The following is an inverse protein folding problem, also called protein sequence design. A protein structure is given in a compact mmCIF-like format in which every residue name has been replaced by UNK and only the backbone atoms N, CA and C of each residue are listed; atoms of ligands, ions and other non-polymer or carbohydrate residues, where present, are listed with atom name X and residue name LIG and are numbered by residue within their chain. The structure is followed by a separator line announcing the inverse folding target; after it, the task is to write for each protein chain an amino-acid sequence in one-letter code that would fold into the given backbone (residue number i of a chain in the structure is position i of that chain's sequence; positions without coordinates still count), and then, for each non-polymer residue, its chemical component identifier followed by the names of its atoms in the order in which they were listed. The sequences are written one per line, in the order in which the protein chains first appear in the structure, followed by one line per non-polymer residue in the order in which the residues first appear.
data_IF_883579053151
#
_entry.id   IF_883579053151
#
_cell.length_a   1.000
_cell.length_b   1.000
_cell.length_c   1.000
_cell.angle_alpha   90.00
_cell.angle_beta   90.00
_cell.angle_gamma   90.00
#
_symmetry.space_group_name_H-M   'P 1'
#
loop_
_entity.id
_entity.type
_entity.pdbx_description
1 polymer ?
#
# COMPACT_ATOMS: atom_id res chain seq x y z
N UNK A 1 -2.69 -7.32 -12.11
CA UNK A 1 -2.36 -6.50 -12.76
C UNK A 1 -1.14 -5.21 -11.70
N UNK A 2 -0.30 -4.48 -12.28
CA UNK A 2 0.34 -3.99 -11.00
C UNK A 2 0.98 -2.73 -11.53
N UNK A 3 0.21 -1.73 -10.82
CA UNK A 3 0.31 -0.20 -11.51
C UNK A 3 1.89 0.28 -10.78
N UNK A 4 2.62 0.84 -11.79
CA UNK A 4 4.16 1.03 -11.46
C UNK A 4 4.94 2.55 -11.85
N UNK A 5 5.60 3.28 -10.98
CA UNK A 5 6.12 4.59 -11.66
C UNK A 5 5.11 5.72 -10.71
N UNK A 6 5.64 7.13 -11.31
CA UNK A 6 5.05 8.05 -10.97
C UNK A 6 3.65 8.51 -11.00
N UNK A 7 3.16 7.70 -12.38
CA UNK A 7 1.94 7.59 -12.69
C UNK A 7 0.93 6.65 -12.36
N UNK A 8 2.17 5.84 -11.45
CA UNK A 8 0.21 4.70 -10.80
C UNK A 8 -0.53 5.29 -9.91
N UNK A 9 -0.75 6.49 -9.70
CA UNK A 9 -2.09 6.95 -9.22
C UNK A 9 -3.16 7.14 -10.29
N UNK A 10 -2.46 7.95 -11.07
CA UNK A 10 -3.51 8.25 -12.26
C UNK A 10 -3.80 7.02 -12.91
N UNK A 11 -2.82 6.09 -13.24
CA UNK A 11 -2.94 4.62 -13.72
C UNK A 11 -4.18 3.96 -13.48
N UNK A 12 -3.78 3.48 -12.03
CA UNK A 12 -5.09 2.68 -11.28
C UNK A 12 -6.40 3.38 -11.23
N UNK A 13 -6.39 4.70 -11.07
CA UNK A 13 -7.45 5.52 -10.97
C UNK A 13 -8.75 5.37 -12.23
N UNK A 14 -7.45 5.71 -13.46
CA UNK A 14 -8.04 5.60 -15.04
C UNK A 14 -8.76 4.19 -15.44
N UNK A 15 -7.79 3.06 -14.75
CA UNK A 15 -8.28 1.62 -14.49
C UNK A 15 -9.80 1.74 -13.80
N UNK A 16 -9.66 1.85 -12.47
CA UNK A 16 -10.85 1.33 -11.94
C UNK A 16 -11.84 2.12 -12.28
N UNK A 17 -11.62 3.56 -12.54
CA UNK A 17 -13.03 4.08 -12.64
C UNK A 17 -13.81 4.02 -14.57
N UNK A 18 -13.22 3.07 -14.96
CA UNK A 18 -13.11 2.73 -16.63
C UNK A 18 -15.10 2.44 -16.36
N UNK A 19 -15.59 2.06 -17.62
CA UNK A 19 -17.15 1.94 -17.71
C UNK A 19 -16.99 0.35 -17.65
N UNK A 20 -15.85 -0.45 -17.97
CA UNK A 20 -15.43 -2.22 -17.86
C UNK A 20 -16.28 -2.03 -16.07
N UNK A 21 -16.02 -1.90 -15.12
CA UNK A 21 -15.83 -1.67 -13.81
C UNK A 21 -17.22 -1.10 -13.23
N UNK A 22 -18.35 -1.19 -14.32
CA UNK A 22 -19.60 -0.08 -13.32
C UNK A 22 -19.92 -1.33 -12.61
N UNK A 23 -20.89 -0.66 -11.62
CA UNK A 23 -21.38 -1.40 -10.48
C UNK A 23 -20.02 -2.26 -9.31
N UNK A 24 -18.88 -1.62 -9.64
CA UNK A 24 -17.93 -2.79 -9.06
C UNK A 24 -17.73 -1.51 -7.16
N UNK A 25 -17.51 -2.82 -6.41
CA UNK A 25 -17.21 -2.28 -5.06
C UNK A 25 -15.34 -2.66 -4.52
N UNK A 26 -14.41 -1.65 -4.68
CA UNK A 26 -13.32 -1.80 -4.32
C UNK A 26 -13.67 -1.93 -3.09
N UNK A 27 -12.42 -2.86 -2.42
CA UNK A 27 -11.91 -2.87 -0.85
C UNK A 27 -10.54 -2.54 -0.60
N UNK A 28 -10.38 -1.11 -0.23
CA UNK A 28 -8.85 -1.31 0.84
C UNK A 28 -8.92 -0.52 1.85
N UNK A 29 -7.62 -1.18 2.61
CA UNK A 29 -7.51 -1.06 4.09
C UNK A 29 -6.91 -0.06 4.60
N UNK A 30 -7.14 0.79 5.41
CA UNK A 30 -7.18 2.20 6.23
C UNK A 30 -7.04 3.22 5.28
N UNK A 31 -7.62 2.99 3.92
CA UNK A 31 -7.70 4.19 2.74
C UNK A 31 -7.95 5.75 3.61
N UNK A 32 -8.93 5.01 4.47
CA UNK A 32 -9.61 6.70 5.23
C UNK A 32 -8.78 7.44 5.83
N UNK A 33 -7.61 7.49 6.18
CA UNK A 33 -6.81 7.96 6.43
C UNK A 33 -5.30 8.61 5.62
N UNK A 34 -5.37 7.78 4.49
CA UNK A 34 -4.37 8.22 3.72
C UNK A 34 -5.13 8.13 2.35
N UNK A 35 -4.84 7.30 1.70
CA UNK A 35 -4.93 6.30 0.01
C UNK A 35 -6.37 7.51 -0.52
N UNK A 36 -7.69 7.37 -0.06
CA UNK A 36 -8.62 7.96 -0.10
C UNK A 36 -8.79 9.27 -0.68
N UNK A 37 -7.48 10.45 0.07
CA UNK A 37 -7.67 11.98 -0.21
C UNK A 37 -6.99 11.64 -1.82
N UNK A 38 -6.16 10.87 -1.98
CA UNK A 38 -5.17 10.79 -3.18
C UNK A 38 -6.38 10.53 -4.31
N UNK A 39 -7.09 9.57 -4.06
CA UNK A 39 -8.38 9.31 -4.83
C UNK A 39 -9.19 10.19 -5.32
N UNK A 40 -9.93 11.28 -4.37
CA UNK A 40 -10.87 12.49 -4.10
C UNK A 40 -10.16 13.47 -5.52
N UNK A 41 -8.96 13.66 -5.04
CA UNK A 41 -8.06 14.75 -5.55
C UNK A 41 -8.21 14.76 -6.94
N UNK A 42 -7.87 13.22 -7.30
CA UNK A 42 -7.82 12.75 -9.19
C UNK A 42 -9.10 12.85 -9.50
N UNK A 43 -10.29 12.48 -8.66
CA UNK A 43 -11.44 12.10 -9.57
C UNK A 43 -12.22 13.78 -9.76
N UNK A 44 -11.89 14.96 -8.52
CA UNK A 44 -12.00 15.95 -9.22
C UNK A 44 -11.17 17.13 -9.95
N UNK A 45 -10.34 16.51 -9.93
CA UNK A 45 -9.48 16.97 -11.69
C UNK A 45 -9.95 16.14 -13.12
N UNK A 46 -10.48 15.26 -12.71
CA UNK A 46 -11.11 14.72 -13.87
C UNK A 46 -12.82 15.37 -14.12
N UNK A 47 -13.19 16.34 -12.97
CA UNK A 47 -14.40 17.17 -13.58
C UNK A 47 -15.46 15.91 -12.99
N UNK A 48 -15.11 15.25 -12.06
CA UNK A 48 -16.42 14.24 -11.48
C UNK A 48 -16.60 14.88 -9.99
N UNK A 49 -17.69 14.70 -9.55
CA UNK A 49 -18.37 15.46 -8.57
C UNK A 49 -18.39 13.69 -7.60
N UNK A 50 -17.29 13.31 -7.15
CA UNK A 50 -17.55 12.15 -5.93
C UNK A 50 -18.16 12.43 -5.31
N UNK A 51 -19.02 11.07 -4.91
CA UNK A 51 -19.69 11.19 -3.22
C UNK A 51 -18.68 10.48 -2.17
N UNK A 52 -19.08 10.96 -1.17
CA UNK A 52 -18.03 10.49 -0.34
C UNK A 52 -19.07 10.13 1.24
N UNK A 53 -18.38 9.17 2.01
CA UNK A 53 -18.81 9.05 3.29
C UNK A 53 -17.84 9.52 4.48
N UNK A 54 -18.40 10.56 5.01
CA UNK A 54 -16.85 11.15 5.81
C UNK A 54 -17.20 10.77 7.23
N UNK A 55 -16.26 10.39 8.00
CA UNK A 55 -16.03 10.51 9.58
C UNK A 55 -14.82 11.41 10.09
N UNK A 56 -15.77 12.35 10.50
CA UNK A 56 -14.55 13.66 10.70
C UNK A 56 -14.04 13.78 9.47
N UNK A 57 -12.70 14.68 9.37
CA UNK A 57 -11.94 14.61 8.24
C UNK A 57 -11.55 12.91 7.23
N UNK A 58 -11.86 11.88 7.65
CA UNK A 58 -11.19 10.62 7.12
C UNK A 58 -12.70 10.15 6.36
N UNK A 59 -12.10 9.86 5.20
CA UNK A 59 -12.93 9.09 3.80
C UNK A 59 -13.30 7.82 4.10
N UNK A 60 -14.53 7.39 5.05
CA UNK A 60 -14.98 6.14 4.84
C UNK A 60 -14.94 5.31 3.36
N UNK A 61 -15.60 5.72 2.93
CA UNK A 61 -15.96 5.52 1.61
C UNK A 61 -15.66 6.54 0.41
N UNK A 62 -15.31 6.29 -0.52
CA UNK A 62 -15.55 7.15 -1.88
C UNK A 62 -16.19 6.63 -3.66
N UNK A 63 -17.15 7.34 -3.94
CA UNK A 63 -18.20 7.13 -5.15
C UNK A 63 -17.94 7.40 -6.18
N UNK A 64 -17.81 7.15 -7.12
CA UNK A 64 -18.38 7.51 -8.42
C UNK A 64 -19.63 7.12 -9.19
N UNK A 65 -20.54 8.45 -8.75
CA UNK A 65 -21.67 8.03 -8.60
C UNK A 65 -22.08 8.00 -10.12
N UNK A 66 -22.01 8.11 -11.11
CA UNK A 66 -22.31 8.01 -12.36
C UNK A 66 -22.16 6.29 -13.14
N UNK A 67 -20.75 5.82 -12.38
CA UNK A 67 -20.56 4.06 -12.70
C UNK A 67 -20.90 3.19 -11.60
N UNK A 68 -21.35 4.41 -10.25
CA UNK A 68 -21.70 3.55 -9.31
C UNK A 68 -20.80 2.66 -8.61
N UNK A 69 -19.49 2.98 -8.64
CA UNK A 69 -18.38 2.32 -8.12
C UNK A 69 -18.03 2.53 -6.62
N UNK A 70 -18.09 1.76 -5.72
CA UNK A 70 -17.55 2.30 -4.87
C UNK A 70 -16.31 1.60 -4.19
N UNK A 71 -15.33 3.04 -3.38
CA UNK A 71 -14.38 2.14 -2.87
C UNK A 71 -14.92 2.30 -1.10
N UNK A 72 -14.38 1.23 -0.49
CA UNK A 72 -14.38 1.37 1.05
C UNK A 72 -13.53 0.82 1.77
N UNK A 73 -13.72 1.81 2.96
CA UNK A 73 -12.83 1.26 3.92
C UNK A 73 -12.64 -0.20 4.74
N UNK A 74 -12.07 -1.33 4.26
CA UNK A 74 -12.36 -2.09 5.65
C UNK A 74 -11.63 -2.13 6.89
N UNK A 75 -11.08 -1.12 7.00
CA UNK A 75 -10.87 -1.02 8.48
C UNK A 75 -11.39 -0.27 9.57
N UNK A 76 -12.92 0.21 8.92
CA UNK A 76 -14.26 0.06 9.34
C UNK A 76 -14.44 -0.89 9.99
N UNK A 77 -14.64 -2.23 9.37
CA UNK A 77 -15.09 -3.74 9.87
C UNK A 77 -13.85 -4.36 10.21
N UNK A 78 -12.47 -4.25 10.56
CA UNK A 78 -11.53 -4.93 10.76
C UNK A 78 -10.52 -3.55 11.30
N UNK A 79 -10.83 -3.00 12.59
CA UNK A 79 -9.84 -2.30 13.41
C UNK A 79 -8.41 -2.26 13.38
N UNK A 80 -7.57 -3.17 12.67
CA UNK A 80 -6.02 -3.97 13.12
C UNK A 80 -5.63 -2.81 12.19
N UNK A 81 -4.41 -3.65 12.16
CA UNK A 81 -3.66 -3.60 11.45
C UNK A 81 -3.38 -4.27 10.80
N UNK A 82 -3.22 -4.25 9.03
CA UNK A 82 -3.03 -4.99 8.00
C UNK A 82 -2.54 -6.56 8.49
N UNK A 83 -0.89 -6.29 9.12
CA UNK A 83 0.00 -7.42 9.73
C UNK A 83 -0.75 -8.53 10.17
N UNK A 84 -1.86 -7.87 10.86
CA UNK A 84 -2.25 -9.18 12.03
C UNK A 84 -3.53 -9.45 11.23
N UNK A 85 -3.98 -8.91 10.23
CA UNK A 85 -5.20 -9.81 9.40
C UNK A 85 -4.71 -11.49 9.18
N UNK A 86 -3.55 -11.74 8.82
CA UNK A 86 -3.45 -13.33 8.07
C UNK A 86 -3.53 -14.23 9.63
N UNK A 87 -3.08 -13.85 10.67
CA UNK A 87 -3.10 -14.22 12.21
C UNK A 87 -4.73 -14.53 12.57
N UNK A 88 -5.76 -13.37 12.35
CA UNK A 88 -6.98 -13.40 12.91
C UNK A 88 -7.89 -13.92 12.07
N UNK A 89 -7.34 -14.53 10.56
CA UNK A 89 -7.97 -15.50 10.18
C UNK A 89 -7.41 -17.30 9.97
N UNK A 90 -6.25 -17.22 11.04
CA UNK A 90 -5.56 -18.58 10.93
C UNK A 90 -4.59 -18.40 9.72
N UNK A 91 -4.66 -17.75 8.54
CA UNK A 91 -3.80 -17.95 7.62
C UNK A 91 -2.27 -17.33 7.90
N UNK A 92 -1.50 -17.46 9.17
CA UNK A 92 -0.28 -16.77 9.68
C UNK A 92 1.20 -17.56 8.96
N UNK A 93 0.36 -19.08 8.16
CA UNK A 93 1.50 -19.55 7.37
C UNK A 93 1.58 -19.01 5.83
N UNK A 94 0.69 -18.40 5.72
CA UNK A 94 0.92 -17.97 4.20
C UNK A 94 1.30 -16.81 4.05
N UNK A 95 1.23 -16.10 4.59
CA UNK A 95 1.39 -14.19 4.69
C UNK A 95 2.37 -14.13 5.65
N UNK A 96 3.43 -13.54 5.26
CA UNK A 96 4.11 -12.91 6.68
C UNK A 96 4.99 -11.87 5.84
N UNK A 97 4.67 -10.37 5.85
CA UNK A 97 5.09 -9.01 5.24
C UNK A 97 6.39 -9.10 5.91
N UNK A 98 6.83 -9.15 4.60
CA UNK A 98 8.51 -8.87 4.70
C UNK A 98 9.31 -7.44 5.51
N UNK A 99 9.98 -7.34 5.14
CA UNK A 99 10.75 -5.90 5.78
C UNK A 99 11.58 -4.99 4.32
N UNK A 100 11.36 -3.85 4.17
CA UNK A 100 11.44 -3.33 2.92
C UNK A 100 11.84 -1.62 3.23
N UNK A 101 12.89 -1.13 2.51
CA UNK A 101 14.26 -0.32 2.53
C UNK A 101 13.06 0.95 2.42
N UNK A 102 11.63 1.44 3.24
CA UNK A 102 11.59 2.51 3.22
C UNK A 102 12.21 4.18 2.52
N UNK A 103 13.40 4.27 3.20
CA UNK A 103 14.04 5.27 2.37
C UNK A 103 14.60 5.31 1.81
N UNK A 104 15.37 4.23 1.31
CA UNK A 104 15.89 3.98 0.01
C UNK A 104 15.17 3.97 -1.10
N UNK A 105 13.56 4.26 -1.18
CA UNK A 105 12.85 4.48 -2.25
C UNK A 105 13.06 5.52 -2.74
N UNK A 106 13.58 6.01 -3.05
CA UNK A 106 13.78 7.34 -3.68
C UNK A 106 14.21 6.83 -5.70
N UNK A 107 13.86 8.25 -6.15
CA UNK A 107 14.33 8.48 -7.52
C UNK A 107 15.73 8.00 -8.49
N UNK A 108 16.52 7.88 -7.56
CA UNK A 108 18.08 7.74 -7.94
C UNK A 108 18.21 6.18 -7.86
N UNK A 109 17.48 5.77 -6.93
CA UNK A 109 17.24 4.16 -6.30
C UNK A 109 16.58 3.40 -6.95
N UNK A 110 15.84 3.70 -7.93
CA UNK A 110 14.47 2.82 -8.63
C UNK A 110 15.60 1.48 -9.70
N UNK A 111 16.50 1.82 -10.32
CA UNK A 111 17.07 0.77 -10.73
C UNK A 111 18.41 0.49 -10.22
N UNK A 112 18.40 0.59 -8.81
CA UNK A 112 19.37 -0.28 -8.07
C UNK A 112 19.80 -1.51 -8.23
N UNK A 113 20.38 -2.21 -8.36
CA UNK A 113 21.20 -3.21 -8.39
C UNK A 113 22.28 -3.75 -7.57
N UNK A 114 22.52 -4.06 -6.31
CA UNK A 114 23.68 -4.33 -5.68
C UNK A 114 23.63 -4.93 -4.20
N UNK A 115 24.72 -4.32 -3.41
CA UNK A 115 24.68 -4.98 -2.03
C UNK A 115 23.47 -4.36 -1.09
N UNK A 116 22.92 -5.45 -0.25
CA UNK A 116 21.77 -5.36 0.34
C UNK A 116 21.57 -3.45 1.07
N UNK A 117 20.99 -2.82 1.31
CA UNK A 117 20.82 -1.42 1.43
C UNK A 117 21.05 -1.23 3.28
N UNK A 118 22.09 -0.13 3.81
CA UNK A 118 22.31 -0.17 5.25
C UNK A 118 20.70 -0.23 5.91
N UNK A 119 20.89 -0.91 7.12
CA UNK A 119 19.70 -1.23 8.04
C UNK A 119 19.46 -0.07 8.39
N UNK A 120 19.54 1.04 8.42
CA UNK A 120 18.90 2.65 8.40
C UNK A 120 17.88 2.98 7.70
N UNK A 121 18.12 2.88 6.72
CA UNK A 121 16.82 2.73 5.30
C UNK A 121 15.74 1.88 5.63
N UNK A 122 15.44 1.21 6.72
CA UNK A 122 14.45 0.16 6.99
C UNK A 122 13.70 0.64 8.44
N UNK A 123 14.49 1.75 8.91
CA UNK A 123 13.55 2.61 9.57
C UNK A 123 13.43 1.76 11.26
N UNK A 124 14.76 1.17 11.77
CA UNK A 124 14.19 0.32 12.71
C UNK A 124 13.65 0.74 14.43
N UNK A 125 14.29 1.88 14.33
CA UNK A 125 14.03 2.67 15.21
C UNK A 125 12.33 3.36 15.55
N UNK A 126 11.58 2.62 14.47
CA UNK A 126 10.67 3.48 14.61
C UNK A 126 9.68 1.96 14.46
N UNK A 127 10.44 0.67 14.82
CA UNK A 127 9.80 -0.52 15.16
C UNK A 127 9.61 -0.95 16.99
N UNK A 128 9.01 -1.55 17.01
CA UNK A 128 8.61 -2.10 18.10
C UNK A 128 9.84 -2.88 18.37
N UNK A 129 10.02 -3.14 20.04
CA UNK A 129 11.17 -4.04 20.04
C UNK A 129 11.03 -5.93 19.83
N UNK A 130 9.72 -5.79 19.66
CA UNK A 130 9.81 -7.66 19.51
C UNK A 130 9.82 -7.07 17.64
N UNK A 131 9.44 -6.31 16.77
CA UNK A 131 9.81 -6.26 15.51
C UNK A 131 11.20 -6.14 14.80
N UNK A 132 11.90 -5.09 16.07
CA UNK A 132 13.09 -5.08 15.70
C UNK A 132 13.95 -6.15 15.46
N UNK A 133 14.00 -6.70 16.49
CA UNK A 133 14.84 -8.30 16.96
C UNK A 133 14.82 -8.83 15.75
N UNK A 134 13.48 -9.65 15.40
CA UNK A 134 13.50 -9.75 13.83
C UNK A 134 14.07 -9.06 12.78
N UNK A 135 13.89 -7.91 12.55
CA UNK A 135 14.31 -7.17 11.34
C UNK A 135 16.02 -7.60 11.60
N UNK A 136 16.33 -7.16 12.93
CA UNK A 136 17.97 -7.31 12.68
C UNK A 136 18.42 -9.21 12.43
N UNK A 137 17.52 -10.00 13.20
CA UNK A 137 17.88 -10.85 12.72
C UNK A 137 17.56 -11.40 11.05
N UNK A 138 16.68 -11.11 10.78
CA UNK A 138 16.64 -11.22 8.99
C UNK A 138 17.62 -10.32 8.24
N UNK A 139 17.74 -8.88 8.71
CA UNK A 139 18.73 -8.48 7.99
C UNK A 139 20.26 -8.59 8.27
N UNK A 140 20.67 -9.46 9.25
CA UNK A 140 22.02 -10.14 9.42
C UNK A 140 22.13 -11.24 8.32
N UNK A 141 21.15 -12.08 8.03
CA UNK A 141 20.80 -12.90 6.95
C UNK A 141 20.54 -12.52 5.34
N UNK A 142 20.74 -11.12 5.45
CA UNK A 142 20.63 -10.70 3.73
C UNK A 142 22.17 -10.30 3.84
N UNK A 143 23.27 -10.63 4.30
CA UNK A 143 24.08 -9.84 4.23
C UNK A 143 25.45 -10.99 3.45
N UNK A 144 25.54 -10.13 2.08
CA UNK A 144 26.56 -10.71 1.33
C UNK A 144 25.32 -10.96 0.21
N UNK A 145 24.00 -11.12 0.22
CA UNK A 145 23.17 -10.76 -0.90
C UNK A 145 23.02 -9.77 -1.92
N UNK A 146 22.76 -9.90 -2.97
CA UNK A 146 21.99 -8.86 -4.03
C UNK A 146 20.79 -8.88 -3.76
N UNK A 147 20.77 -7.04 -3.66
CA UNK A 147 19.40 -6.27 -3.65
C UNK A 147 19.01 -5.75 -4.76
N UNK A 148 18.06 -6.54 -5.46
CA UNK A 148 17.11 -6.16 -6.54
C UNK A 148 16.24 -4.72 -6.29
N UNK A 149 16.16 -4.09 -6.21
CA UNK A 149 15.05 -2.69 -5.28
C UNK A 149 13.90 -3.20 -6.47
N UNK A 150 13.70 -3.11 -7.78
CA UNK A 150 12.67 -3.25 -8.23
C UNK A 150 11.64 -4.69 -7.91
N UNK A 151 12.89 -6.10 -7.95
CA UNK A 151 12.16 -7.45 -7.69
C UNK A 151 11.69 -7.27 -6.26
N UNK A 152 12.44 -6.87 -5.07
CA UNK A 152 12.42 -6.54 -3.67
C UNK A 152 10.66 -5.80 -3.61
N UNK A 153 10.68 -4.35 -4.33
CA UNK A 153 9.70 -3.85 -4.32
C UNK A 153 8.47 -4.48 -4.72
N UNK A 154 8.68 -5.15 -5.96
CA UNK A 154 7.08 -5.65 -6.30
C UNK A 154 6.73 -7.02 -5.16
N UNK A 155 7.94 -7.76 -4.63
CA UNK A 155 7.39 -8.95 -3.74
C UNK A 155 6.93 -8.46 -2.41
N UNK A 156 7.25 -7.04 -1.71
CA UNK A 156 6.73 -6.49 -0.37
C UNK A 156 5.06 -6.19 -0.99
N UNK A 157 5.30 -5.72 -2.00
CA UNK A 157 3.53 -5.37 -2.30
C UNK A 157 2.83 -6.41 -2.83
N UNK A 158 2.92 -7.43 -2.47
CA UNK A 158 2.21 -8.85 -2.97
C UNK A 158 2.09 -9.26 -1.83
#
# INVERSE_FOLDING_TARGET
MVFKGYDSLKDFCSWLFSPVHKNFTAIAHNMKRFDGQFIMVWMLEQGAAPGAIPNESKLMAVMHTALNIKIIDSFNFLPMALSKLPSFFGLSELLKKGFFPHLFNCRDNQQYFGSFPDAKYFIPDQMSSKVRDKFLAWYEAQKGEIFDFQAEMLSYCR
#
